data_IF_449608500407
#
_entry.id   IF_449608500407
#
_cell.length_a   1.000
_cell.length_b   1.000
_cell.length_c   1.000
_cell.angle_alpha   90.00
_cell.angle_beta   90.00
_cell.angle_gamma   90.00
#
_symmetry.space_group_name_H-M   'P 1'
#
loop_
_entity.id
_entity.type
_entity.pdbx_description
1 polymer ?
#
# COMPACT_ATOMS: atom_id res chain seq x y z
N UNK A 1 -8.47 15.61 16.07
CA UNK A 1 -8.56 13.71 15.86
C UNK A 1 -8.84 13.62 15.08
N UNK A 2 -8.50 12.67 14.22
CA UNK A 2 -8.57 12.60 12.61
C UNK A 2 -9.70 11.11 12.20
N UNK A 3 -10.04 10.54 13.45
CA UNK A 3 -11.23 9.51 13.67
C UNK A 3 -12.40 9.85 14.45
N UNK A 4 -12.56 11.10 14.11
CA UNK A 4 -13.90 12.18 14.91
C UNK A 4 -15.08 11.99 13.86
N UNK A 5 -14.90 11.58 12.04
CA UNK A 5 -15.98 11.40 11.50
C UNK A 5 -15.58 10.47 10.55
N UNK A 6 -17.26 9.68 10.54
CA UNK A 6 -16.97 8.44 9.61
C UNK A 6 -17.96 8.76 8.56
N UNK A 7 -18.43 10.12 8.14
CA UNK A 7 -18.95 10.11 7.23
C UNK A 7 -19.17 11.77 7.55
N UNK A 8 -19.57 12.14 6.20
CA UNK A 8 -20.28 13.87 6.31
C UNK A 8 -21.23 13.81 5.30
N UNK A 9 -22.71 14.06 5.72
CA UNK A 9 -23.20 14.42 4.22
C UNK A 9 -23.59 15.73 4.08
N UNK A 10 -23.16 16.07 2.85
CA UNK A 10 -23.14 17.33 2.79
C UNK A 10 -23.98 17.92 1.45
N UNK A 11 -24.42 19.38 1.80
CA UNK A 11 -25.23 19.82 0.65
C UNK A 11 -24.99 20.64 -0.29
N UNK A 12 -25.15 20.81 -1.12
CA UNK A 12 -24.54 21.62 -1.75
C UNK A 12 -24.96 23.17 -2.29
N UNK A 13 -25.81 23.55 -2.07
CA UNK A 13 -26.44 24.35 -1.95
C UNK A 13 -26.54 25.27 -0.42
N UNK A 14 -25.58 26.10 -0.39
CA UNK A 14 -25.37 26.51 1.21
C UNK A 14 -24.96 27.53 0.92
N UNK A 15 -25.61 28.43 1.77
CA UNK A 15 -24.92 29.95 1.76
C UNK A 15 -23.67 30.22 1.92
N UNK A 16 -22.99 31.20 1.49
CA UNK A 16 -21.32 31.95 2.06
C UNK A 16 -20.59 30.57 0.74
N UNK A 17 -20.70 29.82 1.40
CA UNK A 17 -20.16 28.96 0.96
C UNK A 17 -20.11 27.20 0.44
N UNK A 18 -20.12 27.11 -0.77
CA UNK A 18 -21.35 25.89 -1.66
C UNK A 18 -20.14 24.55 -1.45
N UNK A 19 -20.89 23.69 -1.19
CA UNK A 19 -20.86 22.39 -0.62
C UNK A 19 -19.61 21.77 -1.65
N UNK A 20 -19.54 22.11 -2.84
CA UNK A 20 -18.37 21.77 -3.98
C UNK A 20 -17.22 22.25 -3.49
N UNK A 21 -17.04 23.48 -2.54
CA UNK A 21 -15.80 24.44 -2.17
C UNK A 21 -15.31 23.47 -0.99
N UNK A 22 -16.69 23.07 0.25
CA UNK A 22 -16.34 22.45 0.88
C UNK A 22 -15.56 21.16 0.66
N UNK A 23 -16.05 20.24 -0.12
CA UNK A 23 -15.44 19.48 -0.81
C UNK A 23 -14.41 18.95 -1.31
N UNK A 24 -13.79 20.54 -2.16
CA UNK A 24 -12.43 20.56 -2.41
C UNK A 24 -11.39 21.34 -1.31
N UNK A 25 -12.13 21.80 -0.18
CA UNK A 25 -10.72 21.95 0.71
C UNK A 25 -10.79 20.94 1.69
N UNK A 26 -12.05 19.67 2.17
CA UNK A 26 -11.81 18.54 2.59
C UNK A 26 -10.82 17.48 1.73
N UNK A 27 -10.99 17.80 0.14
CA UNK A 27 -9.79 17.09 -0.52
C UNK A 27 -8.16 17.15 0.03
N UNK A 28 -8.12 18.50 -0.09
CA UNK A 28 -7.19 19.50 0.18
C UNK A 28 -6.47 18.84 1.54
N UNK A 29 -7.31 18.79 2.41
CA UNK A 29 -6.51 18.62 4.09
C UNK A 29 -6.26 17.00 4.02
N UNK A 30 -5.20 16.81 4.14
CA UNK A 30 -4.05 15.14 4.42
C UNK A 30 -5.44 14.48 5.46
N UNK A 31 -5.80 14.73 6.61
CA UNK A 31 -7.25 14.27 7.64
C UNK A 31 -7.99 14.14 6.75
N UNK A 32 -8.59 15.10 6.19
CA UNK A 32 -10.10 14.99 5.90
C UNK A 32 -10.39 14.23 4.45
N UNK A 33 -9.81 14.33 3.69
CA UNK A 33 -9.21 14.02 2.51
C UNK A 33 -9.79 12.17 2.20
N UNK A 34 -9.52 11.37 3.50
CA UNK A 34 -9.89 10.10 3.66
C UNK A 34 -11.45 10.02 4.05
N UNK A 35 -11.98 10.76 4.42
CA UNK A 35 -13.69 10.96 4.90
C UNK A 35 -14.57 10.90 3.89
N UNK A 36 -15.37 9.86 4.03
CA UNK A 36 -16.69 9.79 2.71
C UNK A 36 -16.97 10.81 2.77
N UNK A 37 -17.57 11.53 1.68
CA UNK A 37 -18.69 12.63 1.46
C UNK A 37 -19.70 11.80 0.26
N UNK A 38 -21.10 12.18 0.86
CA UNK A 38 -22.26 11.97 0.46
C UNK A 38 -22.90 13.13 0.39
N UNK A 39 -22.60 13.37 -1.02
CA UNK A 39 -23.09 15.20 -1.50
C UNK A 39 -24.71 14.68 -1.51
N UNK A 40 -25.65 15.79 -0.84
CA UNK A 40 -27.10 15.76 -1.17
C UNK A 40 -27.59 16.98 -1.50
N UNK A 41 -28.43 16.64 -2.79
CA UNK A 41 -28.64 17.96 -4.19
C UNK A 41 -30.50 17.62 -4.53
N UNK A 42 -30.74 18.58 -4.67
CA UNK A 42 -31.80 19.05 -4.92
C UNK A 42 -32.39 18.40 -6.56
N UNK A 43 -31.54 18.97 -7.50
CA UNK A 43 -31.05 18.92 -8.88
C UNK A 43 -30.07 18.00 -9.10
N UNK A 44 -30.07 16.64 -9.55
CA UNK A 44 -28.89 15.55 -10.09
C UNK A 44 -29.27 15.69 -11.73
N UNK A 45 -28.61 16.69 -12.38
CA UNK A 45 -28.40 16.45 -14.26
C UNK A 45 -27.08 15.57 -14.06
N UNK A 46 -27.04 14.65 -14.71
CA UNK A 46 -25.96 13.36 -14.65
C UNK A 46 -24.61 13.75 -15.22
N UNK A 47 -24.65 15.35 -15.52
CA UNK A 47 -23.56 16.16 -15.40
C UNK A 47 -22.64 16.59 -14.14
N UNK A 48 -23.67 16.87 -13.18
CA UNK A 48 -23.59 17.22 -11.61
C UNK A 48 -22.83 16.28 -10.89
N UNK A 49 -24.02 14.66 -11.00
CA UNK A 49 -23.09 13.85 -10.50
C UNK A 49 -22.03 13.35 -11.22
N UNK A 50 -21.66 13.65 -12.22
CA UNK A 50 -20.17 13.01 -12.60
C UNK A 50 -19.04 14.02 -11.95
N UNK A 51 -19.35 15.78 -12.18
CA UNK A 51 -18.53 16.14 -11.81
C UNK A 51 -18.55 16.34 -10.20
N UNK A 52 -19.56 15.80 -9.42
CA UNK A 52 -19.06 16.28 -7.97
C UNK A 52 -17.83 14.62 -7.42
N UNK A 53 -18.31 13.63 -8.21
CA UNK A 53 -17.78 12.57 -8.23
C UNK A 53 -16.19 12.62 -8.38
N UNK A 54 -15.92 13.50 -9.53
CA UNK A 54 -15.11 13.22 -10.06
C UNK A 54 -13.99 14.38 -9.19
N UNK A 55 -14.89 15.39 -8.55
CA UNK A 55 -14.19 16.18 -7.65
C UNK A 55 -13.90 15.42 -6.31
N UNK A 56 -13.90 13.65 -6.07
CA UNK A 56 -14.15 13.02 -4.86
C UNK A 56 -15.28 12.83 -3.72
N UNK A 57 -16.14 13.44 -4.22
CA UNK A 57 -17.39 12.94 -3.67
C UNK A 57 -17.37 10.98 -3.91
N UNK A 58 -17.75 10.73 -2.55
CA UNK A 58 -18.05 8.91 -2.47
C UNK A 58 -19.55 8.47 -2.90
N UNK A 59 -20.33 9.47 -2.69
CA UNK A 59 -21.90 8.65 -2.69
C UNK A 59 -22.86 10.41 -2.87
N UNK A 60 -23.86 10.19 -3.74
CA UNK A 60 -24.82 11.00 -3.96
C UNK A 60 -26.19 10.84 -3.61
N UNK A 61 -26.86 11.58 -2.78
CA UNK A 61 -28.38 11.37 -2.75
C UNK A 61 -29.49 12.97 -2.92
N UNK A 62 -30.15 12.59 -3.80
CA UNK A 62 -30.87 13.27 -4.76
C UNK A 62 -32.30 13.33 -3.39
N UNK A 63 -32.85 14.72 -3.06
CA UNK A 63 -34.04 15.07 -2.30
C UNK A 63 -34.95 15.60 -3.01
N UNK A 64 -36.11 15.15 -3.10
CA UNK A 64 -36.34 14.29 -1.70
C UNK A 64 -35.88 12.84 -1.67
N UNK A 65 -35.43 12.51 -0.79
CA UNK A 65 -35.00 10.91 -0.47
C UNK A 65 -35.92 10.36 1.05
N UNK A 66 -35.57 8.74 0.94
CA UNK A 66 -36.39 8.34 1.88
C UNK A 66 -35.27 8.34 2.87
N UNK A 67 -35.60 7.94 4.49
CA UNK A 67 -35.05 7.45 5.59
C UNK A 67 -33.58 6.47 5.12
N UNK A 68 -34.84 5.17 4.29
CA UNK A 68 -34.21 4.14 4.14
C UNK A 68 -32.96 4.43 2.82
N UNK A 69 -32.94 4.70 2.09
CA UNK A 69 -32.12 5.85 1.08
C UNK A 69 -30.63 6.06 1.77
N UNK A 70 -30.86 6.98 2.39
CA UNK A 70 -29.99 7.80 3.89
C UNK A 70 -29.28 6.90 4.53
N UNK A 71 -29.56 5.73 5.17
CA UNK A 71 -29.31 5.05 6.20
C UNK A 71 -27.94 4.31 5.18
N UNK A 72 -28.89 3.11 4.10
CA UNK A 72 -28.43 2.43 3.22
C UNK A 72 -27.05 2.82 2.85
N UNK A 73 -26.83 4.33 2.45
CA UNK A 73 -25.74 4.78 2.17
C UNK A 73 -24.77 5.31 2.85
N UNK A 74 -25.58 5.65 4.41
CA UNK A 74 -24.79 6.13 5.41
C UNK A 74 -23.65 4.52 6.12
N UNK A 75 -24.78 3.40 6.55
CA UNK A 75 -23.73 2.06 6.70
C UNK A 75 -22.81 1.54 5.71
N UNK A 76 -22.89 1.99 4.45
CA UNK A 76 -21.84 1.28 3.18
C UNK A 76 -20.60 2.32 3.50
N UNK A 77 -20.76 3.71 3.88
CA UNK A 77 -19.68 5.05 3.62
C UNK A 77 -19.19 4.70 5.25
N UNK A 78 -19.57 4.15 6.26
CA UNK A 78 -19.01 4.09 7.68
C UNK A 78 -18.57 2.53 7.32
N UNK A 79 -19.26 1.42 6.67
CA UNK A 79 -18.60 0.66 6.95
C UNK A 79 -17.07 0.48 6.25
N UNK A 80 -17.31 1.20 4.88
CA UNK A 80 -15.80 1.45 4.23
C UNK A 80 -14.74 2.70 4.83
N UNK A 81 -15.14 2.92 5.85
CA UNK A 81 -14.47 3.57 6.11
C UNK A 81 -14.17 3.36 7.64
N UNK A 82 -14.69 2.42 8.27
CA UNK A 82 -14.13 1.80 8.96
C UNK A 82 -13.00 0.34 8.83
N UNK A 83 -13.76 -0.46 7.78
CA UNK A 83 -12.31 -1.09 7.53
C UNK A 83 -11.24 -0.38 6.64
N UNK A 84 -10.99 0.88 6.15
CA UNK A 84 -10.03 1.57 6.26
C UNK A 84 -9.06 1.97 6.93
N UNK A 85 -9.81 2.36 8.37
CA UNK A 85 -9.41 2.55 9.69
C UNK A 85 -8.46 1.27 10.49
N UNK A 86 -9.11 0.11 10.45
CA UNK A 86 -8.54 -1.29 11.24
C UNK A 86 -7.46 -1.20 10.03
N UNK A 87 -7.15 -1.24 8.71
CA UNK A 87 -6.47 -1.53 8.12
C UNK A 87 -4.91 -0.41 8.58
N UNK A 88 -5.04 0.49 8.44
CA UNK A 88 -4.56 1.80 8.75
C UNK A 88 -3.72 1.47 10.21
N UNK A 89 -4.84 1.04 10.91
CA UNK A 89 -4.22 0.46 12.28
C UNK A 89 -3.61 -0.42 12.33
N UNK A 90 -4.00 -1.42 11.94
CA UNK A 90 -2.91 -2.99 11.89
C UNK A 90 -1.17 -2.28 10.89
N UNK A 91 -1.24 -1.51 9.87
CA UNK A 91 0.21 -1.10 9.22
C UNK A 91 0.67 -0.77 10.47
N UNK A 92 0.26 0.57 11.37
CA UNK A 92 0.28 1.18 11.89
C UNK A 92 1.24 0.45 13.01
N UNK A 93 0.21 -0.48 13.58
CA UNK A 93 0.78 -1.39 14.63
C UNK A 93 1.90 -2.44 14.35
N UNK A 94 1.64 -3.16 13.25
CA UNK A 94 2.88 -4.02 12.59
C UNK A 94 3.98 -3.01 12.49
N UNK A 95 4.28 -1.83 12.01
CA UNK A 95 5.63 -0.50 11.75
C UNK A 95 6.08 -0.50 13.08
N UNK A 96 5.33 -0.38 14.06
CA UNK A 96 5.22 0.18 15.64
C UNK A 96 6.41 -1.29 16.15
N UNK A 97 5.29 -2.59 16.20
CA UNK A 97 6.12 -3.61 16.76
C UNK A 97 7.73 -3.60 16.02
N UNK A 98 7.99 -4.16 14.50
CA UNK A 98 8.71 -4.00 13.94
C UNK A 98 10.18 -2.64 14.66
N UNK A 99 10.02 -2.00 15.23
CA UNK A 99 10.69 -0.86 15.74
C UNK A 99 11.06 -1.08 17.21
N UNK A 100 10.53 -2.58 17.67
CA UNK A 100 10.99 -3.13 18.95
C UNK A 100 12.02 -4.18 18.62
N UNK A 101 11.95 -4.91 17.10
CA UNK A 101 12.44 -5.73 16.74
C UNK A 101 14.43 -5.69 17.14
N UNK A 102 15.09 -6.03 18.00
CA UNK A 102 16.58 -5.95 17.98
C UNK A 102 17.29 -6.30 16.81
N UNK A 103 17.11 -7.97 16.75
CA UNK A 103 17.30 -8.67 15.33
C UNK A 103 16.51 -9.53 15.35
N UNK A 104 16.87 -10.45 14.25
CA UNK A 104 16.31 -11.27 13.39
C UNK A 104 16.56 -11.52 12.08
N UNK A 105 16.54 -13.23 11.79
CA UNK A 105 16.98 -14.01 10.56
C UNK A 105 15.99 -14.24 9.85
N UNK A 106 15.78 -14.06 9.05
CA UNK A 106 15.21 -14.07 7.62
C UNK A 106 15.65 -15.02 6.32
N UNK A 107 14.89 -16.32 6.26
CA UNK A 107 15.33 -17.01 5.37
C UNK A 107 14.01 -16.91 3.72
N UNK A 108 14.43 -16.90 2.52
CA UNK A 108 13.58 -16.69 1.86
C UNK A 108 14.43 -16.80 0.37
N UNK A 109 13.59 -17.35 -0.41
CA UNK A 109 14.25 -18.05 -1.46
C UNK A 109 13.13 -18.04 -3.11
N UNK A 110 12.49 -17.28 -2.81
CA UNK A 110 11.35 -16.52 -4.23
C UNK A 110 11.69 -15.17 -4.38
N UNK A 111 11.04 -14.47 -5.12
CA UNK A 111 11.31 -12.97 -5.73
C UNK A 111 10.31 -12.67 -4.71
N UNK A 112 8.70 -13.47 -4.35
CA UNK A 112 7.35 -12.77 -3.84
C UNK A 112 8.12 -12.64 -2.49
N UNK A 113 8.60 -14.03 -1.87
CA UNK A 113 9.19 -13.91 -0.32
C UNK A 113 10.10 -12.53 -0.07
N UNK A 114 11.08 -12.43 -1.29
CA UNK A 114 12.01 -11.20 -1.18
C UNK A 114 11.31 -9.43 -0.96
N UNK A 115 10.41 -9.64 -1.88
CA UNK A 115 9.55 -8.38 -2.04
C UNK A 115 8.59 -8.08 -0.62
N UNK A 116 8.16 -9.10 -0.23
CA UNK A 116 7.40 -9.26 0.99
C UNK A 116 8.45 -8.97 2.27
N UNK A 117 9.08 -9.13 2.32
CA UNK A 117 10.39 -8.95 3.33
C UNK A 117 11.03 -7.63 2.98
N UNK A 118 11.14 -7.25 2.05
CA UNK A 118 11.68 -5.51 1.62
C UNK A 118 10.79 -4.83 2.31
N UNK A 119 9.25 -5.15 2.02
CA UNK A 119 8.36 -4.50 2.58
C UNK A 119 8.10 -4.24 3.94
N UNK A 120 8.13 -5.34 4.62
CA UNK A 120 8.90 -5.40 5.54
C UNK A 120 9.70 -5.17 6.85
N UNK A 121 11.10 -4.94 6.34
CA UNK A 121 12.08 -4.65 6.77
C UNK A 121 11.84 -3.13 6.92
N UNK A 122 11.22 -2.74 5.57
CA UNK A 122 11.24 -0.79 5.66
C UNK A 122 10.62 -0.37 6.36
N UNK A 123 9.03 -0.72 7.13
CA UNK A 123 8.96 -0.01 8.34
C UNK A 123 9.54 -0.23 9.56
N UNK A 124 10.71 -0.97 9.66
CA UNK A 124 12.03 -0.90 10.90
C UNK A 124 12.84 0.71 10.52
N UNK A 125 12.63 1.29 9.53
CA UNK A 125 13.27 2.15 9.45
C UNK A 125 12.66 3.57 9.30
N UNK A 126 12.66 4.69 10.00
CA UNK A 126 12.24 6.09 10.62
C UNK A 126 11.76 6.36 8.73
N UNK A 127 12.10 6.20 7.75
CA UNK A 127 11.31 6.94 6.28
C UNK A 127 11.11 5.22 5.41
N UNK A 128 10.05 4.51 5.57
CA UNK A 128 10.08 3.70 4.86
C UNK A 128 10.52 3.59 3.18
N UNK A 129 10.03 5.04 2.50
CA UNK A 129 9.78 5.06 1.35
C UNK A 129 10.57 5.43 0.92
N UNK A 130 12.17 6.24 1.53
CA UNK A 130 13.54 6.42 0.93
C UNK A 130 13.89 4.94 0.90
N UNK A 131 13.75 3.79 2.11
CA UNK A 131 14.99 2.94 2.00
C UNK A 131 14.43 1.80 1.25
N UNK A 132 13.09 1.35 0.99
CA UNK A 132 12.59 0.14 0.37
C UNK A 132 12.81 -0.42 -1.47
N UNK A 133 13.41 0.65 -1.69
CA UNK A 133 14.06 0.57 -3.00
C UNK A 133 15.37 -0.04 -3.13
N UNK A 134 16.29 0.14 -2.26
CA UNK A 134 17.36 -0.59 -1.84
C UNK A 134 17.38 -1.93 -1.54
N UNK A 135 16.47 -1.93 -0.44
CA UNK A 135 16.03 -2.77 0.31
C UNK A 135 15.84 -4.19 -0.96
N UNK A 136 14.72 -4.07 -1.40
CA UNK A 136 14.17 -4.52 -2.63
C UNK A 136 15.38 -5.08 -3.61
N UNK A 137 16.49 -4.18 -4.09
CA UNK A 137 16.74 -4.31 -5.23
C UNK A 137 18.05 -5.41 -4.85
N UNK A 138 18.46 -4.91 -2.90
CA UNK A 138 19.44 -5.90 -2.42
C UNK A 138 18.41 -7.76 -2.70
N UNK A 139 17.49 -7.94 -1.95
CA UNK A 139 16.69 -9.04 -1.72
C UNK A 139 16.61 -9.38 -3.11
N UNK A 140 15.78 -9.11 -4.31
CA UNK A 140 16.19 -9.33 -5.80
C UNK A 140 17.48 -9.96 -6.35
N UNK A 141 18.27 -9.38 -5.52
CA UNK A 141 19.49 -9.99 -6.24
C UNK A 141 19.94 -11.00 -5.88
N UNK A 142 19.93 -11.05 -4.54
CA UNK A 142 20.35 -11.91 -3.79
C UNK A 142 19.45 -13.51 -3.89
N UNK A 143 18.38 -13.63 -4.75
CA UNK A 143 17.75 -14.63 -5.15
C UNK A 143 18.34 -15.30 -6.48
N UNK A 144 18.09 -13.92 -7.99
CA UNK A 144 18.19 -13.63 -8.75
C UNK A 144 19.66 -13.81 -9.46
N UNK A 145 20.83 -13.54 -8.61
CA UNK A 145 21.99 -13.32 -9.43
C UNK A 145 22.61 -14.51 -8.24
N UNK A 146 22.11 -14.31 -7.10
CA UNK A 146 23.10 -15.61 -5.80
C UNK A 146 22.61 -16.61 -5.99
N UNK A 147 21.26 -16.85 -5.66
CA UNK A 147 20.92 -17.96 -5.49
C UNK A 147 20.37 -18.86 -7.02
N UNK A 148 20.05 -18.34 -8.10
CA UNK A 148 19.53 -19.06 -9.62
C UNK A 148 20.33 -18.84 -10.06
N UNK A 149 21.78 -17.95 -9.84
CA UNK A 149 22.64 -17.75 -11.00
C UNK A 149 22.56 -17.40 -12.05
N UNK A 150 21.60 -16.44 -11.89
CA UNK A 150 21.27 -15.57 -13.57
C UNK A 150 21.95 -14.20 -13.71
N UNK A 151 22.81 -14.62 -14.47
CA UNK A 151 23.85 -13.54 -14.79
C UNK A 151 23.33 -11.52 -15.54
N UNK A 152 24.09 -10.68 -15.41
CA UNK A 152 23.21 -9.61 -15.60
C UNK A 152 22.62 -9.45 -17.46
N UNK A 153 23.88 -10.15 -17.83
CA UNK A 153 23.52 -10.29 -19.61
C UNK A 153 22.68 -11.44 -19.99
N UNK A 154 22.35 -12.36 -18.73
CA UNK A 154 21.04 -13.58 -19.00
C UNK A 154 19.71 -12.35 -18.64
N UNK A 155 19.74 -11.67 -17.62
CA UNK A 155 18.62 -10.54 -17.08
C UNK A 155 18.52 -10.06 -18.32
N UNK A 156 19.17 -9.24 -18.65
CA UNK A 156 18.74 -8.39 -19.56
C UNK A 156 18.40 -8.91 -21.04
N UNK A 157 18.64 -9.68 -21.04
CA UNK A 157 18.01 -10.85 -22.55
C UNK A 157 16.81 -11.07 -22.31
N UNK A 158 16.33 -11.69 -20.33
CA UNK A 158 15.44 -12.13 -20.73
C UNK A 158 14.49 -10.86 -20.06
N UNK A 159 14.83 -9.95 -20.00
CA UNK A 159 13.99 -8.83 -19.80
C UNK A 159 13.20 -8.18 -21.36
N UNK A 160 14.07 -8.33 -21.97
CA UNK A 160 14.06 -7.57 -23.95
C UNK A 160 12.90 -8.95 -24.35
N UNK A 161 13.22 -10.07 -23.64
CA UNK A 161 12.13 -10.87 -24.50
C UNK A 161 10.74 -11.26 -23.72
N UNK A 162 11.11 -10.66 -22.32
CA UNK A 162 9.84 -10.70 -21.97
C UNK A 162 9.48 -11.83 -20.96
N UNK A 163 10.54 -12.80 -21.09
CA UNK A 163 11.54 -13.97 -20.46
C UNK A 163 11.65 -14.52 -19.38
N UNK A 164 11.50 -13.69 -18.49
CA UNK A 164 12.38 -13.39 -17.00
C UNK A 164 11.60 -14.06 -16.00
N UNK A 165 10.53 -13.57 -15.91
CA UNK A 165 9.22 -14.54 -15.06
C UNK A 165 9.45 -16.50 -15.25
N UNK A 166 9.42 -16.52 -16.32
CA UNK A 166 8.77 -18.01 -16.63
C UNK A 166 10.91 -18.77 -16.72
N UNK A 167 12.02 -17.97 -16.63
CA UNK A 167 12.74 -18.91 -16.54
C UNK A 167 13.25 -18.89 -15.19
N UNK A 168 12.90 -17.80 -14.47
CA UNK A 168 13.07 -17.68 -12.54
C UNK A 168 12.34 -18.89 -11.94
N UNK A 169 10.66 -19.56 -12.67
CA UNK A 169 9.89 -20.26 -12.30
C UNK A 169 10.74 -21.66 -12.58
N UNK A 170 10.89 -21.96 -13.68
CA UNK A 170 12.15 -22.80 -14.31
C UNK A 170 13.19 -23.08 -13.44
N UNK A 171 14.21 -22.00 -12.71
CA UNK A 171 15.16 -22.17 -12.36
C UNK A 171 14.74 -22.83 -10.71
N UNK A 172 14.00 -22.42 -10.00
CA UNK A 172 13.43 -22.70 -8.56
C UNK A 172 12.81 -23.73 -8.47
N UNK A 173 12.43 -24.61 -9.90
CA UNK A 173 12.46 -26.13 -9.64
C UNK A 173 13.53 -26.87 -9.80
N UNK A 174 14.25 -26.87 -10.93
CA UNK A 174 15.72 -27.26 -11.01
C UNK A 174 16.53 -27.76 -9.83
N UNK A 175 17.03 -29.03 -9.32
CA UNK A 175 17.36 -29.32 -8.28
C UNK A 175 18.86 -28.88 -8.15
N UNK A 176 19.29 -28.10 -8.99
CA UNK A 176 20.22 -27.69 -8.79
C UNK A 176 20.41 -26.24 -7.83
N UNK A 177 19.05 -25.36 -7.93
CA UNK A 177 18.93 -24.31 -7.27
C UNK A 177 17.47 -24.76 -6.48
N UNK A 178 16.70 -25.64 -6.17
CA UNK A 178 16.14 -26.21 -5.42
C UNK A 178 16.00 -25.82 -4.16
N UNK A 179 16.74 -26.35 -3.43
CA UNK A 179 17.56 -26.11 -1.68
C UNK A 179 17.82 -24.87 -1.62
N UNK A 180 18.32 -24.11 -2.66
CA UNK A 180 18.88 -22.87 -1.84
C UNK A 180 18.20 -22.07 -1.49
N UNK A 181 18.35 -20.79 -0.64
CA UNK A 181 17.92 -19.90 0.27
C UNK A 181 18.76 -18.82 0.30
N UNK A 182 18.66 -17.44 0.41
CA UNK A 182 19.38 -16.36 1.52
C UNK A 182 18.81 -16.12 2.49
N UNK A 183 19.47 -15.89 3.02
CA UNK A 183 19.62 -15.40 4.68
C UNK A 183 19.52 -13.93 5.04
N UNK A 184 18.63 -13.27 5.08
CA UNK A 184 18.63 -11.83 5.86
C UNK A 184 18.83 -11.28 7.43
N UNK A 185 19.94 -11.19 7.61
CA UNK A 185 20.03 -10.87 9.07
C UNK A 185 19.78 -9.55 9.32
N UNK A 186 19.05 -9.22 10.21
CA UNK A 186 18.72 -7.36 10.28
C UNK A 186 18.84 -7.28 12.05
N UNK A 187 20.11 -6.24 12.37
CA UNK A 187 20.33 -6.38 13.55
C UNK A 187 20.45 -4.27 14.03
N UNK A 188 19.40 -3.96 15.19
CA UNK A 188 19.81 -3.10 15.72
C UNK A 188 20.41 -2.60 16.75
N UNK A 189 21.42 -1.48 16.45
CA UNK A 189 22.23 -1.16 17.49
C UNK A 189 22.23 0.42 18.09
N UNK A 190 21.37 0.55 18.80
CA UNK A 190 20.86 2.36 19.10
C UNK A 190 20.23 2.64 18.09
N UNK A 191 20.66 3.53 17.16
CA UNK A 191 19.79 4.38 15.97
C UNK A 191 20.17 3.57 14.73
N UNK A 192 21.34 2.64 14.82
CA UNK A 192 21.64 2.13 13.43
C UNK A 192 20.94 1.37 12.81
N UNK A 193 21.03 0.94 11.83
CA UNK A 193 20.22 -0.24 11.43
C UNK A 193 21.09 -1.07 10.44
N UNK A 194 21.72 -2.46 10.86
CA UNK A 194 22.05 -3.38 9.51
C UNK A 194 21.54 -4.07 9.04
N UNK A 195 21.47 -4.55 7.88
CA UNK A 195 20.83 -5.30 7.31
C UNK A 195 22.17 -6.35 6.30
N UNK A 196 22.21 -7.39 6.88
CA UNK A 196 23.37 -8.89 6.15
C UNK A 196 22.07 -9.32 5.22
N UNK A 197 22.78 -9.75 4.00
CA UNK A 197 22.36 -10.32 2.73
C UNK A 197 23.29 -11.54 2.46
N UNK A 198 23.04 -12.73 2.46
CA UNK A 198 24.20 -13.59 2.27
C UNK A 198 23.56 -14.50 1.13
N UNK A 199 23.66 -15.15 -0.13
CA UNK A 199 22.85 -16.16 -0.49
C UNK A 199 24.08 -17.24 -0.88
N UNK A 200 23.77 -17.97 -1.65
CA UNK A 200 24.33 -19.79 -1.69
C UNK A 200 24.79 -19.51 -3.08
N UNK A 201 24.75 -18.20 -3.63
CA UNK A 201 25.89 -18.26 -5.07
C UNK A 201 27.26 -18.35 -4.78
N UNK A 202 27.51 -18.29 -6.52
CA UNK A 202 29.02 -18.67 -6.63
C UNK A 202 30.16 -17.94 -6.37
N UNK A 203 29.85 -16.72 -5.69
CA UNK A 203 30.48 -15.45 -5.93
C UNK A 203 30.49 -14.50 -7.30
#
# INVERSE_FOLDING_TARGET
EPHRYYAVLLDLMMPRMTGMEVLQHMKAHPILAQVPVIIQTAASTPAEVTRGLAAGAHYYLTKPFEKADLLAILTTAIRDRSAYLSVQEELETTAGTLQLLHNGTFRFRTLEEARRLAALLAHAYPDPSRVVTGLLELLLNAVEHGNLGITYGEKSHFLETGQLDEEIARRLEEPAYADRCAVATFIRHGQDLYLSVIDEGAG
#
